data_IF_937946225138
#
_entry.id   IF_937946225138
#
_cell.length_a   1.000
_cell.length_b   1.000
_cell.length_c   1.000
_cell.angle_alpha   90.00
_cell.angle_beta   90.00
_cell.angle_gamma   90.00
#
_symmetry.space_group_name_H-M   'P 1'
#
loop_
_entity.id
_entity.type
_entity.pdbx_description
1 polymer ?
#
# COMPACT_ATOMS: atom_id res chain seq x y z
N UNK A 1 12.29 -0.14 -24.10
CA UNK A 1 11.21 0.34 -23.09
C UNK A 1 10.33 -0.48 -23.97
N UNK A 2 9.05 -1.52 -22.92
CA UNK A 2 7.81 -2.23 -23.76
C UNK A 2 7.03 -1.77 -23.38
N UNK A 3 5.50 -1.45 -24.82
CA UNK A 3 4.53 -0.90 -24.03
C UNK A 3 3.98 -2.82 -23.33
N UNK A 4 2.99 -2.69 -22.01
CA UNK A 4 2.79 -4.09 -21.70
C UNK A 4 1.30 -4.36 -21.57
N UNK A 5 1.19 -3.15 -21.56
CA UNK A 5 -0.93 -3.10 -21.61
C UNK A 5 -0.93 -1.59 -22.04
N UNK A 6 -1.73 -1.20 -22.99
CA UNK A 6 -2.47 -0.07 -23.72
C UNK A 6 -4.08 -0.30 -23.98
N UNK A 7 -4.57 0.66 -23.24
CA UNK A 7 -6.28 1.46 -24.11
C UNK A 7 -6.79 2.73 -24.42
N UNK A 8 -7.47 3.01 -25.24
CA UNK A 8 -7.76 4.28 -25.15
C UNK A 8 -9.15 4.41 -25.11
N UNK A 9 -9.90 3.61 -24.19
CA UNK A 9 -11.27 3.69 -24.02
C UNK A 9 -11.32 4.61 -22.63
N UNK A 10 -12.84 5.26 -22.51
CA UNK A 10 -13.07 6.21 -21.63
C UNK A 10 -13.14 5.50 -20.46
N UNK A 11 -12.66 6.41 -19.15
CA UNK A 11 -12.35 5.47 -18.17
C UNK A 11 -11.28 4.68 -17.68
N UNK A 12 -10.71 4.02 -18.74
CA UNK A 12 -9.98 3.30 -18.85
C UNK A 12 -8.37 3.59 -19.67
N UNK A 13 -8.11 5.04 -20.16
CA UNK A 13 -7.19 5.51 -20.75
C UNK A 13 -5.76 5.18 -19.82
N UNK A 14 -4.78 4.06 -20.40
CA UNK A 14 -3.87 3.56 -19.85
C UNK A 14 -2.95 3.66 -20.94
N UNK A 15 -1.36 3.58 -20.26
CA UNK A 15 -0.21 2.70 -21.11
C UNK A 15 0.58 2.87 -19.73
N UNK A 16 1.24 1.17 -19.79
CA UNK A 16 1.69 0.35 -18.71
C UNK A 16 2.67 -0.29 -19.38
N UNK A 17 4.10 0.52 -19.07
CA UNK A 17 5.10 0.01 -19.77
C UNK A 17 6.55 -0.87 -18.76
N UNK A 18 7.43 -1.49 -19.13
CA UNK A 18 8.31 -1.53 -18.56
C UNK A 18 9.69 -2.18 -19.14
N UNK A 19 11.36 -1.84 -19.14
CA UNK A 19 12.31 -2.62 -19.42
C UNK A 19 12.22 -3.37 -19.35
N UNK A 20 13.28 -4.73 -20.55
CA UNK A 20 13.31 -6.10 -20.03
C UNK A 20 14.27 -5.97 -18.70
N UNK A 21 14.78 -5.26 -17.80
CA UNK A 21 15.31 -5.59 -17.03
C UNK A 21 14.33 -5.28 -15.74
N UNK A 22 13.82 -4.07 -15.92
CA UNK A 22 12.85 -4.44 -14.62
C UNK A 22 11.75 -5.44 -14.87
N UNK A 23 11.30 -6.71 -15.72
CA UNK A 23 10.94 -7.36 -15.79
C UNK A 23 11.72 -8.76 -15.23
N UNK A 24 12.81 -8.69 -15.58
CA UNK A 24 13.84 -9.86 -15.37
C UNK A 24 14.21 -9.45 -13.57
N UNK A 25 14.09 -8.18 -13.19
CA UNK A 25 13.91 -8.11 -11.38
C UNK A 25 12.62 -8.48 -10.92
N UNK A 26 11.74 -7.95 -11.34
CA UNK A 26 10.82 -7.97 -10.68
C UNK A 26 10.12 -9.98 -10.42
N UNK A 27 10.83 -10.75 -11.52
CA UNK A 27 10.91 -12.13 -11.16
C UNK A 27 11.91 -12.79 -11.26
N UNK A 28 13.09 -12.22 -10.67
CA UNK A 28 14.54 -12.82 -10.60
C UNK A 28 14.60 -13.70 -8.78
N UNK A 29 15.07 -14.44 -9.19
CA UNK A 29 15.27 -15.10 -7.97
C UNK A 29 16.48 -15.10 -7.28
N UNK A 30 16.59 -15.53 -6.08
CA UNK A 30 17.64 -14.51 -5.08
C UNK A 30 18.62 -15.91 -5.01
N UNK A 31 20.16 -15.89 -5.73
CA UNK A 31 21.15 -17.02 -5.88
C UNK A 31 20.70 -17.70 -4.17
N UNK A 32 20.44 -17.03 -2.72
CA UNK A 32 20.70 -17.57 -1.89
C UNK A 32 18.99 -18.55 -1.71
N UNK A 33 18.98 -19.37 -1.39
CA UNK A 33 17.91 -20.70 -1.17
C UNK A 33 16.88 -20.51 -2.62
N UNK A 34 17.17 -20.25 -3.70
CA UNK A 34 16.41 -19.82 -5.17
C UNK A 34 14.96 -19.28 -5.01
N UNK A 35 14.62 -18.94 -3.70
CA UNK A 35 13.49 -18.15 -3.95
C UNK A 35 13.07 -16.77 -4.41
N UNK A 36 11.85 -16.47 -4.88
CA UNK A 36 11.35 -14.88 -5.01
C UNK A 36 11.28 -14.06 -4.52
N UNK A 37 11.47 -12.95 -4.78
CA UNK A 37 11.34 -11.41 -3.53
C UNK A 37 10.01 -11.38 -2.67
N UNK A 38 10.31 -11.28 -1.41
CA UNK A 38 9.32 -11.39 -0.34
C UNK A 38 9.19 -10.10 0.45
N UNK A 39 10.33 -9.21 -0.30
CA UNK A 39 10.32 -7.90 0.44
C UNK A 39 8.92 -7.10 0.18
N UNK A 40 8.15 -7.42 -0.50
CA UNK A 40 6.95 -6.49 -0.76
C UNK A 40 6.87 -5.02 -1.69
N UNK A 41 5.70 -5.24 -2.51
CA UNK A 41 5.58 -4.26 -3.81
C UNK A 41 5.37 -3.31 -3.40
N UNK A 42 5.89 -2.20 -3.41
CA UNK A 42 5.36 -0.83 -3.20
C UNK A 42 4.70 0.15 -4.32
N UNK A 43 3.52 0.65 -4.75
CA UNK A 43 2.92 1.16 -5.52
C UNK A 43 2.32 2.38 -5.09
N UNK A 44 2.46 4.27 -5.85
CA UNK A 44 2.62 5.24 -5.55
C UNK A 44 2.35 5.78 -6.64
N UNK A 45 1.39 6.87 -6.79
CA UNK A 45 1.38 8.09 -7.79
C UNK A 45 1.61 9.29 -7.94
N UNK A 46 2.38 9.29 -8.97
CA UNK A 46 3.19 10.83 -9.21
C UNK A 46 2.73 11.69 -10.35
N UNK A 47 2.43 13.00 -8.92
CA UNK A 47 0.78 14.08 -9.69
C UNK A 47 1.79 15.13 -10.71
N UNK A 48 2.49 15.17 -10.73
CA UNK A 48 3.44 15.86 -11.04
C UNK A 48 4.28 16.18 -12.72
N UNK A 49 4.74 14.17 -13.51
CA UNK A 49 5.38 14.27 -13.72
C UNK A 49 4.62 14.74 -15.61
N UNK A 50 3.62 14.34 -15.55
CA UNK A 50 2.63 15.12 -16.65
C UNK A 50 2.06 16.11 -16.37
N UNK A 51 1.98 16.85 -17.43
CA UNK A 51 1.10 18.08 -17.07
C UNK A 51 -0.52 17.77 -16.79
N UNK A 52 -1.17 16.73 -17.46
CA UNK A 52 -2.42 16.98 -16.93
C UNK A 52 -2.77 15.24 -16.62
N UNK A 53 -1.94 14.62 -16.27
CA UNK A 53 -1.83 12.87 -15.63
C UNK A 53 -1.02 12.39 -15.05
N UNK A 54 -1.47 11.49 -14.86
CA UNK A 54 -0.49 10.56 -13.52
C UNK A 54 0.22 9.72 -13.77
N UNK A 55 1.34 9.33 -13.13
CA UNK A 55 2.31 7.92 -12.91
C UNK A 55 2.23 7.39 -12.07
N UNK A 56 1.75 6.54 -12.28
CA UNK A 56 1.69 5.34 -10.96
C UNK A 56 3.07 4.09 -11.41
N UNK A 57 3.31 4.05 -10.70
CA UNK A 57 4.90 3.20 -10.34
C UNK A 57 4.35 1.97 -9.06
N UNK A 58 4.97 0.98 -10.19
CA UNK A 58 5.26 -0.02 -9.02
C UNK A 58 6.87 -0.07 -8.58
N UNK A 59 7.43 -0.14 -7.43
CA UNK A 59 8.61 -0.41 -7.18
C UNK A 59 9.32 -1.59 -6.23
N UNK A 60 10.09 -2.26 -6.41
CA UNK A 60 10.51 -3.58 -5.72
C UNK A 60 11.98 -2.93 -4.57
N UNK A 61 12.64 -3.77 -3.25
CA UNK A 61 13.34 -3.16 -3.16
C UNK A 61 14.64 -3.99 -3.63
N UNK A 62 16.09 -3.46 -4.31
CA UNK A 62 16.79 -4.07 -4.83
C UNK A 62 18.22 -4.06 -4.02
N UNK A 63 18.49 -5.82 -3.15
CA UNK A 63 19.54 -5.59 -2.29
C UNK A 63 20.56 -4.83 -2.77
N UNK A 64 21.07 -5.74 -4.00
CA UNK A 64 22.30 -5.12 -4.41
C UNK A 64 22.77 -3.78 -4.91
N UNK A 65 21.80 -3.03 -5.34
CA UNK A 65 22.17 -1.44 -4.99
C UNK A 65 21.54 -0.71 -3.76
N UNK A 66 21.33 -1.58 -2.69
CA UNK A 66 20.37 -1.19 -1.88
C UNK A 66 19.65 -0.01 -1.71
N UNK A 67 18.66 -0.47 -2.89
CA UNK A 67 17.56 1.07 -3.28
C UNK A 67 16.45 0.16 -3.89
N UNK A 68 15.34 1.17 -3.92
CA UNK A 68 14.04 0.85 -4.41
C UNK A 68 14.31 1.39 -5.66
N UNK A 69 13.58 0.46 -6.39
CA UNK A 69 13.96 0.38 -8.20
C UNK A 69 12.17 0.11 -8.63
N UNK A 70 11.95 1.08 -9.54
CA UNK A 70 10.96 0.61 -10.45
C UNK A 70 10.96 -0.48 -11.05
N UNK A 71 9.58 -1.57 -10.96
CA UNK A 71 9.21 -2.59 -12.06
C UNK A 71 8.27 -2.54 -12.70
N UNK A 72 7.00 -1.77 -12.36
CA UNK A 72 6.48 -1.50 -13.33
C UNK A 72 6.29 -0.05 -13.38
N UNK A 73 5.86 0.82 -14.92
CA UNK A 73 4.86 2.20 -14.94
C UNK A 73 3.70 2.29 -15.36
N UNK A 74 2.66 3.12 -15.13
CA UNK A 74 1.75 3.45 -16.10
C UNK A 74 1.40 5.33 -16.00
N UNK A 75 1.47 5.13 -17.34
CA UNK A 75 0.73 6.11 -17.18
C UNK A 75 -0.91 5.95 -17.18
N UNK A 76 -1.44 7.25 -16.10
CA UNK A 76 -2.85 6.44 -16.04
C UNK A 76 -3.76 8.21 -16.01
N UNK A 77 -5.22 7.98 -17.36
CA UNK A 77 -5.62 9.99 -17.52
C UNK A 77 -6.67 9.82 -15.83
N UNK A 78 -6.80 9.01 -15.10
CA UNK A 78 -7.63 9.50 -13.96
C UNK A 78 -7.22 8.27 -12.38
N UNK A 79 -7.45 8.73 -11.65
CA UNK A 79 -7.47 8.01 -10.04
C UNK A 79 -8.61 7.16 -9.22
N UNK A 80 -9.66 7.18 -10.97
CA UNK A 80 -10.64 5.49 -10.50
C UNK A 80 -10.15 4.84 -9.80
N UNK A 81 -10.72 4.04 -8.93
CA UNK A 81 -10.85 2.44 -8.93
C UNK A 81 -9.75 1.58 -10.19
N UNK A 82 -10.85 1.91 -11.31
CA UNK A 82 -10.71 1.02 -12.55
C UNK A 82 -9.51 1.12 -12.70
N UNK A 83 -8.53 2.63 -12.71
CA UNK A 83 -7.24 2.85 -13.30
C UNK A 83 -5.79 2.01 -12.65
N UNK A 84 -6.20 1.57 -11.62
CA UNK A 84 -5.15 0.98 -10.34
C UNK A 84 -5.82 -0.58 -10.09
N UNK A 85 -7.14 -0.71 -10.52
CA UNK A 85 -7.34 -2.44 -11.11
C UNK A 85 -6.62 -2.96 -12.27
N UNK A 86 -6.93 -2.08 -13.30
CA UNK A 86 -6.14 -2.01 -14.20
C UNK A 86 -3.90 -2.15 -14.50
N UNK A 87 -3.62 -1.63 -13.83
CA UNK A 87 -2.41 -1.67 -13.12
C UNK A 87 -1.98 -2.45 -12.34
N UNK A 88 -2.74 -3.29 -11.19
CA UNK A 88 -2.34 -4.07 -10.95
C UNK A 88 -2.67 -5.47 -11.54
N UNK A 89 -4.07 -5.46 -12.04
CA UNK A 89 -3.97 -7.21 -13.16
C UNK A 89 -2.82 -7.05 -14.28
N UNK A 90 -2.23 -6.00 -14.91
CA UNK A 90 -1.44 -6.32 -15.28
C UNK A 90 -0.10 -6.89 -14.79
N UNK A 91 0.34 -5.96 -13.98
CA UNK A 91 1.41 -6.84 -12.68
C UNK A 91 1.19 -8.32 -12.17
N UNK A 92 -0.01 -8.69 -11.72
CA UNK A 92 -0.69 -10.20 -11.25
C UNK A 92 -0.54 -11.01 -12.46
N UNK A 93 -0.83 -10.52 -13.67
CA UNK A 93 -0.25 -11.46 -15.03
C UNK A 93 0.71 -11.94 -14.68
N UNK A 94 1.72 -11.20 -14.92
CA UNK A 94 3.27 -11.24 -14.81
C UNK A 94 3.75 -12.56 -13.71
N UNK A 95 2.79 -13.01 -12.92
CA UNK A 95 2.94 -14.04 -11.71
C UNK A 95 2.28 -15.55 -12.05
N UNK A 96 1.35 -15.26 -13.15
CA UNK A 96 1.04 -16.56 -13.29
C UNK A 96 2.38 -17.00 -14.91
N UNK A 97 3.12 -17.44 -14.52
CA UNK A 97 3.70 -18.66 -15.02
C UNK A 97 4.17 -19.67 -14.58
N UNK A 98 3.97 -21.13 -14.82
CA UNK A 98 4.29 -22.17 -14.69
C UNK A 98 5.48 -22.19 -13.70
N UNK A 99 6.78 -21.77 -14.08
CA UNK A 99 7.35 -21.76 -13.02
C UNK A 99 7.66 -21.62 -11.22
N UNK A 100 6.26 -20.77 -11.09
CA UNK A 100 6.11 -19.86 -10.03
C UNK A 100 4.92 -20.64 -9.11
N UNK A 101 5.07 -21.06 -7.99
CA UNK A 101 4.37 -21.60 -7.20
C UNK A 101 3.55 -20.77 -6.66
N UNK A 102 2.05 -21.22 -6.14
CA UNK A 102 0.88 -20.66 -5.31
C UNK A 102 1.80 -20.00 -4.18
N UNK A 103 2.46 -20.27 -3.55
CA UNK A 103 2.91 -19.89 -2.20
C UNK A 103 3.89 -18.68 -2.12
N UNK A 104 4.75 -19.25 -3.35
CA UNK A 104 5.51 -17.62 -4.21
C UNK A 104 4.88 -16.67 -4.52
N UNK A 105 3.48 -16.79 -5.11
CA UNK A 105 2.88 -15.74 -5.92
C UNK A 105 2.19 -15.15 -4.56
N UNK A 106 2.07 -15.48 -3.34
CA UNK A 106 1.46 -15.13 -2.67
C UNK A 106 2.32 -14.04 -1.56
N UNK A 107 3.70 -14.36 -1.78
CA UNK A 107 4.89 -13.87 -1.04
C UNK A 107 4.72 -12.13 -2.22
N UNK A 108 5.09 -12.57 -3.77
CA UNK A 108 4.75 -11.32 -4.22
C UNK A 108 3.73 -10.61 -4.06
N UNK A 109 2.66 -10.75 -4.19
CA UNK A 109 1.67 -10.37 -3.88
C UNK A 109 1.53 -9.26 -2.82
N UNK A 110 2.60 -9.36 -1.73
CA UNK A 110 2.43 -8.57 -0.84
C UNK A 110 3.08 -7.34 -0.94
N UNK A 111 2.12 -6.44 -0.53
CA UNK A 111 2.32 -5.32 -1.43
C UNK A 111 1.70 -3.95 -0.11
N UNK A 112 2.68 -2.91 -0.12
CA UNK A 112 2.13 -1.76 0.70
C UNK A 112 1.38 -0.43 -0.59
N UNK A 113 0.49 -0.53 -0.22
CA UNK A 113 -0.27 0.73 -1.30
C UNK A 113 -0.81 2.26 -0.63
N UNK A 114 -0.09 3.23 -1.09
CA UNK A 114 -0.90 4.16 -0.40
C UNK A 114 -2.33 4.30 0.02
N UNK A 115 -2.91 5.14 1.14
CA UNK A 115 -4.11 4.74 1.32
C UNK A 115 -5.22 5.78 0.46
N UNK A 116 -5.08 5.82 -0.91
CA UNK A 116 -6.65 6.26 -1.32
C UNK A 116 -7.25 5.01 -1.29
N UNK A 117 -8.91 4.91 -0.98
CA UNK A 117 -9.82 4.26 -1.26
C UNK A 117 -9.48 3.31 -2.67
N UNK A 118 -9.86 4.39 -3.60
CA UNK A 118 -9.42 3.69 -5.20
C UNK A 118 -8.70 2.82 -5.35
N UNK A 119 -7.17 2.90 -5.02
CA UNK A 119 -6.12 2.28 -4.97
C UNK A 119 -6.28 1.24 -4.35
N UNK A 120 -6.81 1.22 -3.19
CA UNK A 120 -6.84 -0.19 -2.47
C UNK A 120 -7.97 -0.93 -2.75
N UNK A 121 -9.25 -0.22 -3.62
CA UNK A 121 -10.33 -1.39 -4.02
C UNK A 121 -9.64 -1.84 -5.59
N UNK A 122 -8.89 -1.26 -6.19
CA UNK A 122 -8.21 -1.27 -7.68
C UNK A 122 -7.03 -2.85 -7.49
N UNK A 123 -6.67 -2.81 -6.31
CA UNK A 123 -5.57 -3.91 -5.94
C UNK A 123 -6.44 -5.15 -5.64
N UNK A 124 -7.63 -5.03 -4.52
CA UNK A 124 -8.27 -6.12 -4.32
C UNK A 124 -8.85 -6.70 -5.66
N UNK A 125 -9.87 -5.38 -6.27
CA UNK A 125 -9.97 -5.76 -7.78
C UNK A 125 -9.68 -6.61 -8.63
N UNK A 126 -8.17 -6.15 -8.43
CA UNK A 126 -7.11 -7.21 -9.44
C UNK A 126 -7.02 -8.70 -9.23
N UNK A 127 -6.84 -8.63 -7.79
CA UNK A 127 -6.66 -9.69 -7.05
C UNK A 127 -7.94 -10.71 -7.43
N UNK A 128 -8.59 -10.41 -7.42
CA UNK A 128 -10.11 -11.20 -7.78
C UNK A 128 -10.06 -11.49 -9.02
N UNK A 129 -9.86 -10.63 -9.82
CA UNK A 129 -9.92 -10.59 -11.24
C UNK A 129 -9.09 -11.50 -12.07
N UNK A 130 -7.73 -11.51 -11.38
CA UNK A 130 -6.38 -12.59 -11.94
C UNK A 130 -6.19 -14.03 -11.16
N UNK A 131 -6.43 -13.96 -9.81
CA UNK A 131 -6.51 -15.44 -9.16
C UNK A 131 -7.91 -15.86 -8.83
N UNK A 132 -8.75 -15.41 -8.75
CA UNK A 132 -10.38 -15.72 -7.99
C UNK A 132 -10.21 -16.09 -6.95
N UNK A 133 -9.86 -14.95 -5.92
CA UNK A 133 -9.53 -15.06 -4.54
C UNK A 133 -10.93 -14.65 -4.09
N UNK A 134 -10.90 -14.63 -2.77
CA UNK A 134 -12.28 -14.12 -2.22
C UNK A 134 -11.46 -12.81 -1.85
N UNK A 135 -12.33 -11.42 -1.28
CA UNK A 135 -12.04 -10.20 -0.77
C UNK A 135 -11.21 -10.15 0.26
N UNK A 136 -11.18 -11.40 1.26
CA UNK A 136 -10.74 -11.83 2.67
C UNK A 136 -9.49 -12.26 2.19
N UNK A 137 -8.93 -12.89 1.25
CA UNK A 137 -7.82 -12.98 0.84
C UNK A 137 -7.11 -11.93 0.28
N UNK A 138 -7.74 -11.53 -0.93
CA UNK A 138 -6.80 -10.10 -1.20
C UNK A 138 -6.51 -9.44 -0.33
N UNK A 139 -7.22 -9.05 0.64
CA UNK A 139 -7.52 -8.35 2.01
C UNK A 139 -5.85 -8.31 2.87
N UNK A 140 -5.74 -9.48 2.85
CA UNK A 140 -4.58 -9.99 3.83
C UNK A 140 -3.30 -10.00 2.95
N UNK A 141 -3.02 -9.67 1.49
CA UNK A 141 -2.05 -9.20 0.71
C UNK A 141 -1.53 -7.86 0.65
N UNK A 142 -2.37 -7.09 1.58
CA UNK A 142 -2.46 -5.27 1.78
C UNK A 142 -1.78 -5.18 3.35
N UNK A 143 -1.16 -4.32 3.07
CA UNK A 143 0.05 -3.70 3.85
C UNK A 143 0.01 -2.09 4.16
N UNK A 144 -1.23 -1.57 5.15
CA UNK A 144 -0.88 -0.10 4.89
C UNK A 144 0.32 0.36 5.59
N UNK A 145 1.04 1.92 4.88
CA UNK A 145 1.45 3.22 5.15
C UNK A 145 1.55 3.78 6.22
N UNK A 146 1.82 3.17 7.23
CA UNK A 146 1.82 4.19 8.98
C UNK A 146 2.39 5.74 8.63
N UNK A 147 2.54 5.54 7.80
CA UNK A 147 2.87 7.39 7.39
C UNK A 147 1.72 8.63 6.87
N UNK A 148 0.66 7.74 6.02
CA UNK A 148 -0.83 8.32 5.92
C UNK A 148 -1.71 8.40 7.05
N UNK A 149 -1.71 7.57 8.03
CA UNK A 149 -2.13 7.82 8.94
C UNK A 149 -1.47 8.54 10.36
N UNK A 150 -0.52 8.71 10.04
CA UNK A 150 0.52 9.62 10.97
C UNK A 150 0.22 10.90 10.69
N UNK A 151 0.42 11.37 8.77
CA UNK A 151 -0.14 12.83 8.01
C UNK A 151 -1.60 13.12 8.32
N UNK A 152 -2.60 12.10 8.65
CA UNK A 152 -3.64 12.28 8.87
C UNK A 152 -3.94 12.61 10.50
N UNK A 153 -3.57 12.35 10.93
CA UNK A 153 -3.55 13.17 12.87
C UNK A 153 -2.74 14.20 12.33
N UNK A 154 -1.84 14.63 12.07
CA UNK A 154 -1.03 15.52 12.00
C UNK A 154 -2.14 16.99 11.76
N UNK A 155 -3.03 16.44 10.46
CA UNK A 155 -3.77 17.22 10.06
C UNK A 155 -5.27 17.55 11.26
N UNK A 156 -5.59 16.90 11.05
CA UNK A 156 -6.69 16.24 12.49
C UNK A 156 -6.37 17.87 13.97
N UNK A 157 -4.87 17.13 14.16
CA UNK A 157 -4.55 17.72 15.65
C UNK A 157 -4.18 19.06 15.46
N UNK A 158 -4.06 19.91 14.35
CA UNK A 158 -4.02 21.14 13.59
C UNK A 158 -4.98 22.09 13.77
N UNK A 159 -6.17 20.85 13.53
CA UNK A 159 -7.80 21.76 13.59
C UNK A 159 -8.23 22.14 15.01
N UNK A 160 -8.16 23.57 15.11
CA UNK A 160 -8.28 24.11 16.68
C UNK A 160 -10.59 23.50 16.78
N UNK A 161 -11.34 23.69 15.87
CA UNK A 161 -12.62 23.56 16.02
C UNK A 161 -12.27 21.94 16.42
N UNK A 162 -11.71 20.79 15.97
CA UNK A 162 -12.25 19.66 16.26
C UNK A 162 -11.08 19.25 17.62
N UNK A 163 -9.73 19.78 17.35
CA UNK A 163 -8.86 19.70 18.55
C UNK A 163 -8.45 20.70 19.18
N UNK A 164 -8.66 21.02 21.37
CA UNK A 164 -8.52 21.98 21.76
C UNK A 164 -6.94 21.86 21.42
N UNK A 165 -6.06 22.75 21.65
CA UNK A 165 -4.50 23.25 21.91
C UNK A 165 -3.95 21.99 23.28
N UNK A 166 -4.61 21.86 24.22
CA UNK A 166 -4.23 21.31 25.31
C UNK A 166 -4.24 20.11 25.03
N UNK A 167 -5.26 19.52 24.38
CA UNK A 167 -5.82 17.73 24.34
C UNK A 167 -4.96 17.28 23.03
N UNK A 168 -4.31 18.09 22.18
CA UNK A 168 -3.29 17.49 21.10
C UNK A 168 -2.10 16.65 21.66
N UNK A 169 -1.79 16.59 22.89
CA UNK A 169 -0.49 15.69 23.23
C UNK A 169 -1.66 14.30 23.62
N UNK A 170 -2.65 14.51 24.45
CA UNK A 170 -3.27 13.15 24.43
C UNK A 170 -3.96 12.68 23.43
N UNK A 171 -4.35 13.24 22.46
CA UNK A 171 -4.90 12.88 21.34
C UNK A 171 -4.16 12.26 20.14
N UNK A 172 -2.78 12.69 20.14
CA UNK A 172 -1.49 12.11 19.32
C UNK A 172 -1.22 10.84 19.98
N UNK A 173 -0.89 10.67 21.22
CA UNK A 173 -0.69 9.59 22.18
C UNK A 173 -1.93 8.74 21.78
N UNK A 174 -3.09 8.51 21.66
CA UNK A 174 -3.94 7.57 21.98
C UNK A 174 -3.71 7.07 20.03
N UNK A 175 -3.55 7.90 19.43
CA UNK A 175 -3.79 7.56 18.24
C UNK A 175 -2.63 6.68 17.54
N UNK A 176 -0.75 7.08 18.20
CA UNK A 176 -0.06 6.22 18.17
C UNK A 176 0.00 4.75 18.61
N UNK A 177 -1.51 4.74 19.92
CA UNK A 177 -1.23 3.51 20.77
C UNK A 177 -2.45 2.98 19.70
N UNK A 178 -2.82 3.08 18.65
CA UNK A 178 -3.48 2.64 17.65
C UNK A 178 -2.72 1.72 16.84
N UNK A 179 -1.23 2.10 16.42
CA UNK A 179 -0.65 0.94 15.60
C UNK A 179 0.28 0.09 16.70
N UNK A 180 0.30 -0.08 17.37
CA UNK A 180 0.92 -1.08 18.40
C UNK A 180 -0.59 -2.45 18.55
N UNK A 181 0.26 -3.32 18.82
CA UNK A 181 -0.12 -4.63 19.13
C UNK A 181 -0.86 -4.73 20.52
N UNK A 182 -1.90 -5.76 19.81
CA UNK A 182 -2.28 -5.59 21.37
C UNK A 182 -1.90 -5.88 22.94
N UNK A 183 -0.60 -6.59 22.62
CA UNK A 183 0.24 -6.82 23.89
C UNK A 183 1.03 -5.79 24.43
N UNK A 184 1.66 -4.76 23.63
CA UNK A 184 2.27 -3.76 24.01
C UNK A 184 1.31 -2.91 23.94
N UNK A 185 0.13 -2.61 23.84
CA UNK A 185 -0.95 -1.20 24.24
C UNK A 185 -1.60 -1.96 25.47
N UNK A 186 -1.61 -2.73 26.03
CA UNK A 186 -2.12 -3.56 27.07
C UNK A 186 -3.81 -3.22 27.32
N UNK A 187 -4.18 -2.95 25.99
CA UNK A 187 -5.38 -2.59 25.50
C UNK A 187 -5.81 -3.61 24.66
N UNK A 188 -7.08 -3.92 24.52
CA UNK A 188 -7.40 -4.50 23.11
C UNK A 188 -7.48 -3.24 22.20
N UNK A 189 -7.50 -4.04 20.90
CA UNK A 189 -8.07 -2.66 19.55
C UNK A 189 -9.32 -1.43 19.63
N UNK A 190 -10.37 -2.51 20.23
CA UNK A 190 -11.55 -1.74 20.13
C UNK A 190 -12.08 -1.01 21.78
N UNK A 191 -11.77 -1.59 22.20
CA UNK A 191 -10.94 -0.35 23.89
C UNK A 191 -10.28 1.07 23.15
N UNK A 192 -9.04 0.84 22.66
CA UNK A 192 -8.60 2.11 21.92
C UNK A 192 -9.29 2.49 21.32
N UNK A 193 -10.18 2.30 20.25
CA UNK A 193 -10.86 2.86 19.85
C UNK A 193 -11.66 3.91 20.69
N UNK A 194 -12.58 3.38 20.99
CA UNK A 194 -13.70 4.00 21.91
C UNK A 194 -12.99 4.69 22.97
N UNK A 195 -11.85 4.57 23.26
CA UNK A 195 -11.48 5.60 23.91
C UNK A 195 -11.54 6.94 23.80
N UNK A 196 -10.62 6.78 22.24
CA UNK A 196 -10.94 7.98 21.29
C UNK A 196 -12.24 8.27 20.84
N UNK A 197 -13.16 7.40 20.31
CA UNK A 197 -13.92 8.35 20.00
C UNK A 197 -14.89 8.89 21.55
N UNK A 198 -14.70 8.49 22.54
CA UNK A 198 -15.54 8.99 23.72
C UNK A 198 -14.29 10.22 24.21
N UNK A 199 -13.48 10.48 24.06
CA UNK A 199 -12.79 11.85 24.46
C UNK A 199 -12.98 13.10 23.40
N UNK A 200 -13.28 12.34 22.12
CA UNK A 200 -12.61 13.06 20.94
C UNK A 200 -14.01 13.07 19.88
N UNK A 201 -15.41 13.45 20.44
CA UNK A 201 -16.72 12.98 19.33
C UNK A 201 -16.33 13.67 18.22
N UNK A 202 -16.02 14.66 17.65
CA UNK A 202 -15.92 15.87 16.74
C UNK A 202 -14.67 14.74 15.53
N UNK A 203 -14.05 13.60 16.03
CA UNK A 203 -13.17 13.14 15.05
C UNK A 203 -13.76 11.90 14.92
N UNK A 204 -15.69 11.23 15.23
CA UNK A 204 -16.32 10.54 14.72
C UNK A 204 -16.00 10.02 13.64
N UNK A 205 -16.65 10.87 12.58
CA UNK A 205 -16.30 10.43 11.18
C UNK A 205 -15.39 10.09 10.37
N UNK A 206 -13.72 10.96 10.81
CA UNK A 206 -12.44 10.21 10.31
C UNK A 206 -12.30 9.25 11.01
N UNK A 207 -12.33 8.69 12.13
CA UNK A 207 -12.02 7.53 13.04
C UNK A 207 -13.05 6.36 12.54
N UNK A 208 -14.36 6.53 12.19
CA UNK A 208 -15.39 5.26 11.32
C UNK A 208 -14.80 5.35 10.02
N UNK A 209 -13.87 6.27 9.42
CA UNK A 209 -12.96 6.16 8.12
C UNK A 209 -12.23 4.91 8.28
N UNK A 210 -10.86 5.00 9.33
CA UNK A 210 -9.82 4.02 9.92
C UNK A 210 -10.50 3.18 10.35
N UNK A 211 -11.22 2.93 11.20
CA UNK A 211 -12.04 1.70 11.69
C UNK A 211 -12.52 0.86 10.49
N UNK A 212 -13.29 1.39 9.30
CA UNK A 212 -13.30 0.57 8.31
C UNK A 212 -12.93 -0.90 8.02
N UNK A 213 -13.71 -2.10 8.46
CA UNK A 213 -13.00 -3.09 8.42
C UNK A 213 -11.64 -3.89 7.29
N UNK A 214 -11.73 -3.09 5.66
CA UNK A 214 -10.42 -3.17 5.25
C UNK A 214 -9.32 -2.31 5.07
N UNK A 215 -10.06 -1.41 5.96
CA UNK A 215 -8.83 -0.12 6.30
C UNK A 215 -7.89 -0.49 7.68
N UNK A 216 -8.70 -0.91 8.47
CA UNK A 216 -8.32 -1.70 9.83
C UNK A 216 -7.61 -2.59 10.00
N UNK A 217 -8.09 -3.45 8.76
CA UNK A 217 -6.99 -4.89 8.85
C UNK A 217 -5.93 -4.77 8.11
N UNK A 218 -5.48 -3.48 7.00
CA UNK A 218 -4.49 -3.51 6.35
C UNK A 218 -3.68 -2.52 7.50
N UNK A 219 -3.97 -1.32 8.10
CA UNK A 219 -3.33 -0.45 8.62
C UNK A 219 -2.76 -1.15 10.20
N UNK A 220 -3.61 -1.47 10.89
CA UNK A 220 -3.31 -1.90 12.14
C UNK A 220 -2.58 -3.18 12.80
N UNK A 221 -1.64 -2.90 13.32
CA UNK A 221 -0.91 -4.37 13.51
C UNK A 221 -1.55 -5.42 14.32
N UNK A 222 -2.65 -4.74 15.83
CA UNK A 222 -3.39 -5.50 15.86
C UNK A 222 -4.48 -6.56 15.31
N UNK A 223 -4.93 -5.93 14.17
CA UNK A 223 -5.89 -5.86 13.53
C UNK A 223 -5.68 -6.83 12.24
N UNK A 224 -4.85 -7.08 11.35
CA UNK A 224 -4.05 -8.10 10.78
C UNK A 224 -3.86 -9.06 11.53
N UNK A 225 -4.71 -10.26 10.65
CA UNK A 225 -4.35 -11.28 10.44
C UNK A 225 -3.01 -11.99 9.76
N UNK A 226 -2.24 -12.35 11.38
CA UNK A 226 -1.11 -12.74 11.45
C UNK A 226 -1.49 -13.96 10.40
N UNK A 227 -0.24 -13.94 9.60
CA UNK A 227 -0.09 -15.14 8.62
C UNK A 227 1.07 -15.77 9.95
N UNK A 228 0.73 -17.47 10.17
CA UNK A 228 0.95 -18.05 10.64
C UNK A 228 2.50 -18.44 10.87
N UNK A 229 3.74 -17.82 9.98
CA UNK A 229 4.66 -17.55 9.75
C UNK A 229 6.00 -16.76 10.76
N UNK A 230 5.01 -15.80 11.69
CA UNK A 230 5.89 -14.32 12.00
C UNK A 230 5.44 -13.99 13.41
N UNK A 231 5.68 -15.07 14.85
CA UNK A 231 5.51 -15.32 15.80
C UNK A 231 5.92 -13.52 16.41
N UNK A 232 6.82 -12.92 15.68
CA UNK A 232 7.39 -11.50 16.54
C UNK A 232 6.24 -10.28 15.73
N UNK A 233 5.08 -10.55 14.93
CA UNK A 233 4.22 -9.48 14.40
C UNK A 233 5.10 -8.24 13.25
N UNK A 234 6.51 -8.77 13.03
CA UNK A 234 7.07 -8.41 11.96
C UNK A 234 6.91 -9.15 10.53
N UNK A 235 6.36 -8.59 9.72
CA UNK A 235 6.20 -9.06 8.06
C UNK A 235 7.10 -9.00 7.41
N UNK A 236 8.04 -8.35 7.48
CA UNK A 236 9.32 -7.75 6.94
C UNK A 236 8.81 -7.24 5.84
N UNK A 237 7.60 -6.59 5.57
CA UNK A 237 7.68 -5.47 4.85
C UNK A 237 7.70 -4.44 5.33
N UNK A 238 7.98 -3.04 4.15
CA UNK A 238 7.87 -1.70 5.34
C UNK A 238 7.19 -1.17 5.48
N UNK A 239 7.12 0.02 6.71
CA UNK A 239 5.93 0.71 7.60
C UNK A 239 5.49 1.90 6.77
N UNK A 240 6.53 2.74 5.64
CA UNK A 240 6.18 3.76 5.20
C UNK A 240 6.54 3.32 3.47
N UNK A 241 5.53 4.36 2.60
CA UNK A 241 6.18 4.56 1.36
C UNK A 241 6.78 5.78 0.79
N UNK A 242 7.82 6.34 2.18
CA UNK A 242 8.75 7.81 2.18
C UNK A 242 9.81 7.30 1.11
N UNK A 243 10.03 5.92 0.86
CA UNK A 243 11.12 6.00 -0.23
C UNK A 243 10.61 5.80 -1.65
N UNK A 244 9.61 5.69 -2.25
CA UNK A 244 9.00 6.25 -3.16
C UNK A 244 8.69 7.71 -3.25
N UNK A 245 8.58 8.37 -2.28
CA UNK A 245 8.73 9.92 -2.37
C UNK A 245 10.09 10.87 -2.74
N UNK A 246 10.71 9.91 -2.16
CA UNK A 246 11.93 10.28 -2.61
C UNK A 246 12.81 9.89 -3.77
N UNK A 247 12.21 8.71 -4.70
CA UNK A 247 11.78 8.60 -6.46
C UNK A 247 11.28 9.94 -6.85
N UNK A 248 10.27 9.82 -6.22
CA UNK A 248 9.53 11.52 -6.77
C UNK A 248 10.66 12.55 -7.13
N UNK A 249 11.28 12.90 -5.80
CA UNK A 249 11.90 13.75 -6.36
C UNK A 249 13.42 13.84 -7.71
N UNK A 250 13.69 12.57 -7.64
CA UNK A 250 14.57 12.37 -8.79
C UNK A 250 13.84 12.66 -9.95
N UNK A 251 12.33 11.94 -10.42
CA UNK A 251 11.49 12.20 -11.48
C UNK A 251 11.45 13.89 -11.42
N UNK A 252 11.29 14.73 -10.75
CA UNK A 252 10.93 15.98 -10.80
C UNK A 252 12.40 16.97 -11.08
N UNK A 253 14.04 16.43 -11.00
CA UNK A 253 15.29 17.06 -11.14
C UNK A 253 15.22 16.84 -12.57
N UNK A 254 14.94 15.97 -13.68
CA UNK A 254 14.83 15.69 -14.64
C UNK A 254 13.59 16.74 -15.68
N UNK A 255 13.02 17.49 -15.31
CA UNK A 255 12.00 18.47 -15.51
C UNK A 255 13.03 19.64 -16.15
#
# INVERSE_FOLDING_TARGET
MHIISLSYREGNKHFTFQTQWMAERLLARLEEGNKLYSGGLLSNVTYQFFDNRYLLTTSMYCNQINRWIPVQLSWIRGLTKRYYQTHFAVLFKQFITPSILQEERDQLLRSVVDFSSAQQNGFIAACIEVFNVSNKAAISHLKGCHHHFQASVTRIKRNRSVIMADKVKIFETLCHNLLLSNAEAGKTHEERIDEIRHRFPKVKKWLDWWTMADVEATLFPSQRAMLEDSPNGDDGLPNTTNTQESMHRVYYMFR
#
